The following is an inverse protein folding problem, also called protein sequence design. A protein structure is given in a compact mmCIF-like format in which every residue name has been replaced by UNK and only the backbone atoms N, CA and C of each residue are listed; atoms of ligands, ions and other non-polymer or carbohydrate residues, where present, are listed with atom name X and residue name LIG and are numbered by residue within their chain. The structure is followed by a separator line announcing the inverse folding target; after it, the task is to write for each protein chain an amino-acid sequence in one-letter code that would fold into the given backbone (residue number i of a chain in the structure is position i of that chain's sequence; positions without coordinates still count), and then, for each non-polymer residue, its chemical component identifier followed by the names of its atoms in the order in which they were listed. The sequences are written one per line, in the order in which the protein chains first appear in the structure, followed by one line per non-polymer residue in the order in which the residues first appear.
data_IF_925796769940
#
_entry.id   IF_925796769940
#
_cell.length_a   1.000
_cell.length_b   1.000
_cell.length_c   1.000
_cell.angle_alpha   90.00
_cell.angle_beta   90.00
_cell.angle_gamma   90.00
#
_symmetry.space_group_name_H-M   'P 1'
#
loop_
_entity.id
_entity.type
_entity.pdbx_description
1 polymer ?
#
# COMPACT_ATOMS: atom_id res chain seq x y z
N UNK A 1 14.42 1.46 -10.38
CA UNK A 1 12.72 0.94 -10.46
C UNK A 1 12.73 0.90 -8.89
N UNK A 2 11.68 1.37 -8.24
CA UNK A 2 11.41 1.40 -6.76
C UNK A 2 10.38 -0.04 -6.27
N UNK A 3 10.41 -0.79 -5.24
CA UNK A 3 9.64 -1.34 -5.19
C UNK A 3 8.81 -0.62 -3.84
N UNK A 4 7.11 -1.03 -4.04
CA UNK A 4 6.29 -0.29 -2.67
C UNK A 4 5.59 -1.37 -2.77
N UNK A 5 4.93 -1.32 -1.16
CA UNK A 5 3.49 -2.23 -0.93
C UNK A 5 2.68 -1.33 -1.10
N UNK A 6 1.48 -2.25 -2.03
CA UNK A 6 0.28 -1.10 -1.96
C UNK A 6 -0.75 -2.55 -1.70
N UNK A 7 -1.71 -1.86 -0.81
CA UNK A 7 -2.86 -2.64 -0.23
C UNK A 7 -3.82 -2.07 -1.21
N UNK A 8 -4.39 -3.37 -1.79
CA UNK A 8 -5.58 -3.20 -2.58
C UNK A 8 -6.86 -3.85 -1.76
N UNK A 9 -8.02 -3.23 -0.83
CA UNK A 9 -9.13 -3.81 -0.78
C UNK A 9 -9.65 -4.66 -0.94
N UNK A 10 -10.80 -5.83 -0.63
CA UNK A 10 -11.13 -6.68 -0.80
C UNK A 10 -12.90 -5.97 -1.50
N UNK A 11 -13.08 -5.00 -1.06
CA UNK A 11 -14.61 -4.18 -1.46
C UNK A 11 -14.14 -3.39 -2.50
N UNK A 12 -13.07 -2.53 -3.00
CA UNK A 12 -12.40 -1.87 -4.02
C UNK A 12 -12.42 -3.22 -4.99
N UNK A 13 -11.93 -4.04 -5.51
CA UNK A 13 -11.65 -5.08 -5.69
C UNK A 13 -13.34 -5.40 -6.78
N UNK A 14 -13.65 -6.01 -5.41
CA UNK A 14 -15.19 -6.48 -5.86
C UNK A 14 -16.26 -5.88 -6.36
N UNK A 15 -16.01 -4.16 -6.06
CA UNK A 15 -16.80 -3.51 -6.57
C UNK A 15 -16.35 -3.23 -8.34
N UNK A 16 -15.00 -2.37 -7.87
CA UNK A 16 -15.00 -1.75 -9.36
C UNK A 16 -13.20 -2.06 -9.66
N UNK A 17 -12.68 -3.17 -9.01
CA UNK A 17 -11.39 -3.84 -9.63
C UNK A 17 -11.56 -4.18 -10.68
N UNK A 18 -10.13 -4.40 -11.37
CA UNK A 18 -9.61 -5.55 -12.17
C UNK A 18 -8.87 -5.89 -11.65
N UNK A 19 -8.79 -7.51 -11.83
CA UNK A 19 -7.88 -8.80 -11.39
C UNK A 19 -6.49 -8.64 -12.03
N UNK A 20 -5.32 -8.91 -11.67
CA UNK A 20 -4.14 -8.79 -12.32
C UNK A 20 -3.44 -10.20 -11.44
N UNK A 21 -2.03 -10.22 -12.17
CA UNK A 21 -1.61 -11.49 -11.86
C UNK A 21 0.21 -10.63 -11.79
N UNK A 22 1.26 -11.48 -11.71
CA UNK A 22 2.16 -10.95 -11.32
C UNK A 22 2.66 -10.97 -12.68
N UNK A 23 3.50 -9.79 -12.83
CA UNK A 23 3.85 -9.60 -14.37
C UNK A 23 3.26 -8.08 -14.97
N UNK A 24 1.97 -8.56 -14.45
CA UNK A 24 0.81 -7.31 -15.31
C UNK A 24 1.39 -5.98 -15.26
N UNK A 25 1.27 -5.10 -16.22
CA UNK A 25 1.62 -3.76 -16.08
C UNK A 25 -0.06 -3.54 -15.49
N UNK A 26 -0.03 -2.20 -14.38
CA UNK A 26 -1.38 -1.72 -13.69
C UNK A 26 -1.35 -0.21 -13.58
N UNK A 27 -2.25 0.64 -13.43
CA UNK A 27 -2.62 1.63 -12.85
C UNK A 27 -3.69 2.31 -12.20
N UNK A 28 -2.65 2.36 -11.27
CA UNK A 28 -3.69 2.67 -9.83
C UNK A 28 -3.28 3.98 -9.21
N UNK A 29 -4.81 4.55 -9.17
CA UNK A 29 -4.60 5.78 -8.32
C UNK A 29 -4.24 5.40 -6.57
N UNK A 30 -3.46 6.25 -6.00
CA UNK A 30 -2.76 5.17 -4.58
C UNK A 30 -2.74 6.82 -3.81
N UNK A 31 -3.57 6.81 -2.71
CA UNK A 31 -3.86 7.34 -1.32
C UNK A 31 -2.92 6.75 -0.24
N UNK A 32 -2.41 7.59 0.48
CA UNK A 32 -1.20 7.50 1.72
C UNK A 32 -2.27 7.39 2.93
N UNK A 33 -2.83 6.26 3.40
CA UNK A 33 -3.56 6.48 4.50
C UNK A 33 -2.95 6.38 5.40
N UNK A 34 -3.53 6.83 6.66
CA UNK A 34 -2.78 6.46 8.52
C UNK A 34 -3.33 5.01 8.40
N UNK A 35 -2.06 4.26 8.67
CA UNK A 35 -2.05 2.87 9.33
C UNK A 35 -3.16 2.49 10.28
N UNK A 36 -3.40 3.39 11.09
CA UNK A 36 -4.60 3.16 12.30
C UNK A 36 -5.97 2.69 11.72
N UNK A 37 -5.88 3.76 11.07
CA UNK A 37 -7.40 3.92 10.07
C UNK A 37 -7.29 2.54 9.49
N UNK A 38 -6.74 1.73 8.27
CA UNK A 38 -6.80 0.98 7.94
C UNK A 38 -6.80 -0.97 8.87
N UNK A 39 -7.58 -1.50 8.40
CA UNK A 39 -7.79 -2.50 9.27
C UNK A 39 -7.80 -2.59 10.95
N UNK A 40 -7.96 -1.64 12.24
CA UNK A 40 -7.38 -0.86 13.27
C UNK A 40 -6.22 -1.08 13.51
N UNK A 41 -4.83 -1.07 12.47
CA UNK A 41 -3.47 -0.61 12.63
C UNK A 41 -2.92 -2.12 12.93
N UNK A 42 -1.70 -1.95 13.45
CA UNK A 42 -0.14 -2.64 13.39
C UNK A 42 0.27 -2.94 12.22
N UNK A 43 0.35 -2.10 11.27
CA UNK A 43 1.05 -2.11 9.82
C UNK A 43 2.71 -2.05 9.44
N UNK A 44 3.29 -2.43 10.94
CA UNK A 44 4.57 -2.09 11.18
C UNK A 44 5.69 -2.54 9.95
N UNK A 45 5.27 -3.76 9.67
CA UNK A 45 5.91 -4.47 8.10
C UNK A 45 5.68 -3.58 6.86
N UNK A 46 4.43 -3.41 6.35
CA UNK A 46 3.69 -3.06 5.52
C UNK A 46 3.87 -0.90 5.02
N UNK A 47 4.55 -0.59 5.83
CA UNK A 47 4.28 1.01 6.30
C UNK A 47 5.67 1.56 5.32
N UNK A 48 4.75 2.37 4.42
CA UNK A 48 6.05 3.41 3.70
C UNK A 48 6.06 4.51 3.70
N UNK A 49 7.59 4.97 3.81
CA UNK A 49 7.84 6.43 4.53
C UNK A 49 7.78 7.47 2.89
N UNK A 50 7.38 8.18 2.87
CA UNK A 50 7.63 9.44 1.84
C UNK A 50 7.63 10.58 2.44
N UNK A 51 8.64 11.07 2.11
CA UNK A 51 9.70 12.46 1.86
C UNK A 51 9.36 12.74 0.41
N UNK A 52 8.76 14.25 0.42
CA UNK A 52 8.24 15.02 -0.95
C UNK A 52 7.68 16.54 -0.02
N UNK A 53 7.82 17.45 -1.61
CA UNK A 53 6.73 18.10 -1.90
C UNK A 53 5.14 17.84 -1.09
N UNK A 54 4.48 18.83 -1.16
CA UNK A 54 3.07 18.46 -1.54
C UNK A 54 2.51 19.60 -2.21
N UNK A 55 2.06 19.45 -2.78
CA UNK A 55 1.36 20.30 -4.13
C UNK A 55 -0.01 19.73 -4.27
N UNK A 56 -1.14 20.87 -4.33
CA UNK A 56 -2.35 20.65 -5.28
C UNK A 56 -2.59 20.80 -6.48
N UNK A 57 -2.82 19.36 -7.13
CA UNK A 57 -2.89 18.51 -8.25
C UNK A 57 -4.26 19.07 -9.28
N UNK A 58 -4.57 19.84 -10.03
CA UNK A 58 -5.93 20.22 -10.54
C UNK A 58 -6.20 19.20 -11.34
N UNK A 59 -7.54 18.08 -10.55
CA UNK A 59 -8.48 17.61 -11.24
C UNK A 59 -9.92 18.26 -11.74
N UNK A 60 -10.48 17.39 -12.31
CA UNK A 60 -11.59 17.97 -12.99
C UNK A 60 -12.77 18.89 -11.90
N UNK A 61 -13.08 17.63 -10.70
CA UNK A 61 -13.67 18.09 -9.62
C UNK A 61 -13.18 18.92 -8.52
N UNK A 62 -12.14 19.46 -8.37
CA UNK A 62 -11.51 20.35 -7.99
C UNK A 62 -9.83 19.98 -7.52
N UNK A 63 -9.24 20.78 -6.88
CA UNK A 63 -7.84 20.03 -6.73
C UNK A 63 -7.61 18.83 -5.48
N UNK A 64 -6.99 18.43 -6.01
CA UNK A 64 -6.33 17.16 -5.20
C UNK A 64 -4.95 17.25 -4.01
N UNK A 65 -4.90 16.98 -2.94
CA UNK A 65 -3.91 17.57 -2.19
C UNK A 65 -2.71 16.26 -2.54
N UNK A 66 -1.82 16.27 -2.61
CA UNK A 66 -0.62 15.15 -3.18
C UNK A 66 1.13 15.56 -2.54
N UNK A 67 1.23 14.30 -2.51
CA UNK A 67 3.03 14.38 -1.91
C UNK A 67 3.67 14.28 -3.51
N UNK A 68 4.21 14.52 -3.92
CA UNK A 68 5.68 14.62 -4.72
C UNK A 68 6.46 13.86 -3.93
N UNK A 69 6.57 12.43 -3.74
CA UNK A 69 8.32 11.95 -2.85
C UNK A 69 9.21 12.44 -4.18
N UNK A 70 10.45 12.64 -3.05
CA UNK A 70 11.87 12.77 -3.76
C UNK A 70 12.64 11.57 -5.24
N UNK A 71 11.77 10.29 -5.35
CA UNK A 71 12.08 9.93 -5.44
C UNK A 71 11.53 9.73 -7.07
N UNK A 72 9.91 10.35 -6.70
CA UNK A 72 8.99 10.56 -8.14
C UNK A 72 8.12 9.83 -8.00
N UNK A 73 7.29 9.05 -6.81
CA UNK A 73 6.65 8.64 -6.41
C UNK A 73 5.52 10.09 -5.82
N UNK A 74 4.24 10.02 -7.13
CA UNK A 74 3.24 10.87 -6.78
C UNK A 74 1.97 10.53 -5.63
N UNK A 75 1.48 10.86 -4.84
CA UNK A 75 0.34 10.21 -4.20
C UNK A 75 -0.51 10.84 -3.64
N UNK A 76 -1.79 10.81 -3.54
CA UNK A 76 -3.28 11.82 -2.91
C UNK A 76 -2.48 11.19 -1.46
N UNK A 77 -2.92 12.64 -0.24
CA UNK A 77 -2.91 12.75 0.74
C UNK A 77 -4.86 12.28 1.31
N UNK A 78 -5.47 12.70 -0.01
CA UNK A 78 -6.65 12.56 0.63
C UNK A 78 -7.67 11.84 -0.75
N UNK A 79 -8.49 11.55 -0.23
CA UNK A 79 -10.00 11.10 -0.92
C UNK A 79 -10.83 12.15 -1.96
N UNK A 80 -10.58 12.95 -1.60
CA UNK A 80 -11.58 14.12 -1.61
C UNK A 80 -10.49 15.49 -2.24
N UNK A 81 -11.22 16.30 -2.59
CA UNK A 81 -10.86 17.37 -3.22
C UNK A 81 -10.50 18.34 -1.91
N UNK A 82 -9.56 19.28 -2.14
CA UNK A 82 -9.20 19.91 -0.80
C UNK A 82 -10.29 21.42 -0.25
N UNK A 83 -11.45 22.03 -1.32
CA UNK A 83 -12.40 22.59 -1.03
C UNK A 83 -13.39 21.71 -0.68
N UNK A 84 -13.89 20.30 -0.40
CA UNK A 84 -14.45 19.54 0.54
C UNK A 84 -13.92 18.94 1.68
N UNK A 85 -13.14 19.19 1.94
CA UNK A 85 -12.17 18.53 3.17
C UNK A 85 -12.13 20.29 4.49
N UNK A 86 -12.48 19.43 5.49
CA UNK A 86 -12.17 20.40 6.68
C UNK A 86 -10.68 21.13 6.49
N UNK A 87 -10.49 22.06 7.06
CA UNK A 87 -9.29 23.07 7.42
C UNK A 87 -8.15 21.86 8.31
N UNK A 88 -9.04 21.93 9.10
CA UNK A 88 -8.35 21.11 10.65
C UNK A 88 -8.08 19.80 10.22
N UNK A 89 -8.90 18.88 8.90
CA UNK A 89 -9.10 17.32 8.29
C UNK A 89 -7.77 17.48 7.32
N UNK A 90 -7.06 18.88 6.89
CA UNK A 90 -6.20 18.68 5.61
C UNK A 90 -4.68 18.39 6.03
N UNK A 91 -4.33 18.13 7.55
CA UNK A 91 -3.38 18.09 7.82
C UNK A 91 -2.09 18.51 8.31
N UNK A 92 -1.31 18.13 8.21
CA UNK A 92 0.21 19.52 8.39
C UNK A 92 0.80 19.85 7.13
N UNK A 93 0.20 19.48 6.36
CA UNK A 93 0.85 19.81 5.03
C UNK A 93 0.44 21.36 3.93
N UNK A 94 0.97 22.15 3.82
CA UNK A 94 0.18 23.07 2.46
C UNK A 94 1.19 23.10 1.47
N UNK A 95 0.49 23.61 0.20
CA UNK A 95 1.42 23.08 -1.18
C UNK A 95 2.54 24.04 -1.19
N UNK A 96 3.56 23.14 -1.41
CA UNK A 96 5.05 24.31 -1.27
C UNK A 96 5.46 23.20 -0.02
N UNK A 97 4.97 22.70 0.79
CA UNK A 97 5.99 22.84 2.03
C UNK A 97 6.47 21.16 2.08
N UNK A 98 7.51 20.93 2.42
CA UNK A 98 8.08 19.61 2.14
C UNK A 98 8.12 18.79 3.67
N UNK A 99 7.11 17.62 3.79
CA UNK A 99 6.58 16.69 4.55
C UNK A 99 7.28 15.45 4.25
N UNK A 100 7.34 14.54 5.88
CA UNK A 100 7.68 13.49 5.81
C UNK A 100 6.34 12.58 6.39
N UNK A 101 5.87 11.40 5.82
CA UNK A 101 4.67 11.08 6.16
C UNK A 101 4.76 9.51 6.47
N UNK A 102 3.99 8.93 7.13
CA UNK A 102 4.44 7.07 6.97
C UNK A 102 3.21 6.99 7.23
N UNK A 103 2.83 5.96 6.15
CA UNK A 103 1.61 5.42 5.88
C UNK A 103 1.63 4.02 5.26
N UNK A 104 0.29 3.36 4.83
CA UNK A 104 0.18 2.78 4.27
C UNK A 104 -0.22 3.18 2.42
N UNK A 105 0.10 2.63 1.42
CA UNK A 105 -0.76 3.02 -0.04
C UNK A 105 -1.74 2.04 -0.26
N UNK A 106 -2.73 2.86 -0.65
CA UNK A 106 -3.67 1.90 -0.69
C UNK A 106 -4.08 2.51 -2.36
N UNK A 107 -4.78 1.66 -2.75
CA UNK A 107 -5.33 1.94 -4.62
C UNK A 107 -6.78 2.18 -3.81
N UNK A 108 -7.34 3.29 -4.67
CA UNK A 108 -8.72 4.32 -4.40
C UNK A 108 -9.31 4.45 -5.72
N UNK A 109 -9.96 3.55 -5.81
CA UNK A 109 -10.58 3.73 -7.56
C UNK A 109 -12.57 3.51 -7.00
N UNK A 110 -13.21 3.84 -5.73
CA UNK A 110 -14.57 4.10 -5.22
C UNK A 110 -14.39 5.43 -5.02
N UNK A 111 -13.52 6.35 -5.20
CA UNK A 111 -13.96 7.64 -5.50
C UNK A 111 -14.59 8.19 -6.46
N UNK A 112 -15.51 9.30 -6.33
CA UNK A 112 -15.80 10.28 -7.35
C UNK A 112 -14.78 11.03 -8.12
N UNK A 113 -13.51 11.56 -7.45
CA UNK A 113 -12.86 12.37 -8.00
C UNK A 113 -11.16 11.55 -8.42
N UNK A 114 -10.86 12.29 -9.63
CA UNK A 114 -9.45 11.49 -10.17
C UNK A 114 -8.55 12.05 -9.34
N UNK A 115 -7.94 11.01 -9.26
CA UNK A 115 -6.54 10.85 -8.54
C UNK A 115 -5.68 10.98 -9.48
N UNK A 116 -4.29 10.78 -9.04
CA UNK A 116 -3.43 10.83 -9.47
C UNK A 116 -3.25 9.01 -9.99
N UNK A 117 -2.82 8.44 -11.30
CA UNK A 117 -2.16 7.23 -11.35
C UNK A 117 -0.87 6.84 -11.24
N UNK A 118 -0.49 6.28 -10.52
CA UNK A 118 0.94 5.60 -10.61
C UNK A 118 0.82 4.52 -11.18
N UNK A 119 1.84 4.41 -12.09
CA UNK A 119 1.92 2.98 -13.03
C UNK A 119 3.21 2.05 -12.66
N UNK A 120 2.90 0.85 -12.58
CA UNK A 120 3.95 0.27 -12.57
C UNK A 120 4.13 -1.70 -12.92
N UNK A 121 4.63 -2.39 -12.86
CA UNK A 121 5.04 -3.65 -12.87
C UNK A 121 4.38 -4.43 -11.25
N UNK A 122 3.47 -5.52 -11.28
CA UNK A 122 3.25 -6.42 -10.35
C UNK A 122 4.26 -6.96 -10.26
N UNK A 123 4.87 -7.12 -9.00
CA UNK A 123 6.42 -8.53 -8.69
C UNK A 123 5.88 -9.61 -7.86
N UNK A 124 4.87 -9.13 -6.80
CA UNK A 124 3.89 -9.91 -5.96
C UNK A 124 2.62 -9.78 -5.43
N UNK A 125 2.07 -10.54 -5.14
CA UNK A 125 0.61 -10.72 -4.72
C UNK A 125 0.17 -11.57 -3.67
N UNK A 126 -0.26 -10.95 -2.39
CA UNK A 126 -0.10 -11.51 -1.25
C UNK A 126 -1.95 -11.44 -0.87
N UNK A 127 -2.35 -12.17 -0.53
CA UNK A 127 -3.98 -12.47 -0.06
C UNK A 127 -3.78 -11.84 1.38
N UNK A 128 -4.19 -10.93 1.86
CA UNK A 128 -4.72 -10.81 2.85
C UNK A 128 -5.67 -11.16 4.23
N UNK A 129 -5.77 -12.01 4.65
CA UNK A 129 -6.55 -11.91 5.86
C UNK A 129 -6.47 -11.65 7.04
N UNK A 130 -7.28 -11.18 7.71
CA UNK A 130 -7.79 -10.16 9.18
C UNK A 130 -8.23 -10.95 9.63
N UNK A 131 -7.72 -11.20 11.26
CA UNK A 131 -8.42 -11.23 11.93
C UNK A 131 -9.51 -10.34 12.80
N UNK A 132 -10.77 -11.08 13.12
CA UNK A 132 -11.75 -10.16 13.92
C UNK A 132 -12.24 -10.22 15.33
N UNK A 133 -12.36 -10.08 16.01
CA UNK A 133 -12.98 -9.94 17.39
C UNK A 133 -14.36 -8.90 18.01
N UNK A 134 -14.76 -9.75 18.66
CA UNK A 134 -15.97 -8.91 19.34
C UNK A 134 -15.11 -7.66 20.49
N UNK A 135 -15.52 -6.11 19.83
CA UNK A 135 -14.81 -5.16 21.04
C UNK A 135 -15.60 -5.70 22.75
N UNK A 136 -16.98 -6.19 22.64
CA UNK A 136 -17.61 -6.14 23.99
C UNK A 136 -17.93 -7.59 23.77
N UNK A 137 -18.25 -8.68 24.90
CA UNK A 137 -19.30 -9.93 24.68
C UNK A 137 -20.56 -9.14 24.53
N UNK A 138 -21.35 -9.76 23.21
CA UNK A 138 -22.86 -9.61 22.71
C UNK A 138 -22.61 -8.65 21.32
N UNK A 139 -21.24 -7.71 21.30
CA UNK A 139 -21.55 -6.95 20.45
C UNK A 139 -21.99 -7.04 18.80
N UNK A 140 -23.07 -6.69 18.18
CA UNK A 140 -23.39 -6.97 17.47
C UNK A 140 -22.39 -7.37 15.84
N UNK A 141 -21.64 -6.10 16.10
CA UNK A 141 -20.38 -6.24 15.09
C UNK A 141 -19.00 -6.63 15.69
N UNK A 142 -18.34 -7.64 14.68
CA UNK A 142 -16.98 -7.60 14.96
C UNK A 142 -16.16 -6.29 14.83
N UNK A 143 -14.78 -6.10 15.50
CA UNK A 143 -14.19 -5.46 14.65
C UNK A 143 -12.35 -5.89 14.65
N UNK A 144 -11.73 -5.02 13.49
CA UNK A 144 -10.52 -5.88 13.09
C UNK A 144 -9.71 -5.51 14.28
N UNK A 145 -8.59 -6.52 14.27
CA UNK A 145 -7.86 -7.29 15.97
C UNK A 145 -6.41 -6.67 15.20
N UNK A 146 -6.13 -5.50 15.95
CA UNK A 146 -4.59 -5.29 15.31
C UNK A 146 -3.50 -5.99 15.34
N UNK A 147 -2.78 -6.15 14.06
CA UNK A 147 -2.17 -6.94 13.99
C UNK A 147 -2.33 -8.05 13.81
N UNK A 148 -3.62 -9.00 13.47
CA UNK A 148 -3.99 -10.28 13.53
C UNK A 148 -3.82 -10.67 12.29
N UNK A 149 -2.62 -10.47 11.35
CA UNK A 149 -3.31 -10.55 10.21
C UNK A 149 -2.07 -11.91 9.54
N UNK A 150 -2.53 -12.08 8.16
CA UNK A 150 -2.04 -13.71 7.76
C UNK A 150 -2.08 -13.08 5.95
N UNK A 151 -0.03 -13.55 5.44
CA UNK A 151 -0.71 -13.35 4.38
C UNK A 151 -0.09 -14.65 3.60
N UNK A 152 -0.82 -14.56 2.52
CA UNK A 152 -0.40 -16.27 1.38
C UNK A 152 -0.12 -15.50 0.08
N UNK A 153 0.90 -15.65 -0.17
CA UNK A 153 1.35 -15.74 -1.66
C UNK A 153 0.23 -16.58 -2.77
N UNK A 154 0.10 -15.68 -3.97
CA UNK A 154 -0.53 -16.04 -4.67
C UNK A 154 -0.32 -15.25 -6.34
N UNK A 155 -0.12 -16.14 -7.84
CA UNK A 155 0.26 -15.76 -8.85
C UNK A 155 -0.87 -14.66 -9.74
N UNK A 156 -2.26 -14.42 -8.69
CA UNK A 156 -3.25 -13.61 -9.60
C UNK A 156 -4.45 -13.26 -8.50
N UNK A 157 -4.43 -11.72 -8.40
CA UNK A 157 -5.38 -11.08 -7.18
C UNK A 157 -6.81 -12.04 -7.45
N UNK A 158 -7.34 -12.64 -6.71
CA UNK A 158 -8.76 -13.11 -6.79
C UNK A 158 -9.95 -12.04 -7.17
N UNK A 159 -10.83 -11.99 -7.46
CA UNK A 159 -11.90 -10.92 -7.91
C UNK A 159 -12.88 -11.12 -6.84
N UNK A 160 -13.44 -12.35 -6.46
CA UNK A 160 -13.73 -12.54 -4.94
C UNK A 160 -13.28 -12.94 -4.05
N UNK A 161 -13.13 -12.51 -2.73
CA UNK A 161 -12.44 -12.35 -1.49
C UNK A 161 -13.95 -13.26 -0.41
N UNK A 162 -13.25 -14.62 0.10
CA UNK A 162 -13.95 -15.48 1.08
C UNK A 162 -13.59 -15.27 2.11
N UNK A 163 -14.71 -15.55 3.44
CA UNK A 163 -13.75 -15.63 4.98
C UNK A 163 -14.87 -16.22 5.49
N UNK A 164 -14.58 -16.03 7.13
CA UNK A 164 -15.69 -16.84 8.06
C UNK A 164 -15.55 -15.60 9.02
N UNK A 165 -16.66 -15.28 9.44
CA UNK A 165 -16.68 -13.76 10.46
C UNK A 165 -15.60 -13.34 11.60
N UNK A 166 -15.37 -14.39 12.04
CA UNK A 166 -13.65 -14.39 12.59
C UNK A 166 -12.56 -13.80 12.14
N UNK A 167 -12.23 -14.67 10.76
CA UNK A 167 -10.62 -14.85 9.65
C UNK A 167 -11.83 -14.63 8.73
N UNK A 168 -11.31 -13.22 8.30
CA UNK A 168 -11.75 -12.68 6.63
C UNK A 168 -10.85 -12.63 5.68
N UNK A 169 -10.54 -12.43 4.12
CA UNK A 169 -9.90 -12.06 3.42
C UNK A 169 -10.37 -10.55 2.93
N UNK A 170 -9.37 -9.80 3.31
CA UNK A 170 -9.62 -8.23 3.64
C UNK A 170 -9.03 -7.59 2.39
N UNK A 171 -8.72 -8.17 1.42
CA UNK A 171 -8.01 -7.63 0.14
C UNK A 171 -6.78 -8.23 -0.23
N UNK A 172 -5.61 -7.76 -0.77
CA UNK A 172 -4.34 -8.09 -1.26
C UNK A 172 -3.50 -7.36 -0.89
N UNK A 173 -2.17 -7.47 -0.19
CA UNK A 173 -0.91 -6.55 -0.33
C UNK A 173 -0.23 -7.10 -1.72
N UNK A 174 0.50 -6.03 -2.54
CA UNK A 174 0.76 -5.93 -3.97
C UNK A 174 2.39 -5.37 -3.69
N UNK A 175 3.36 -6.11 -4.00
CA UNK A 175 4.42 -5.61 -4.55
C UNK A 175 4.23 -4.81 -6.06
N UNK A 176 4.56 -3.49 -5.82
CA UNK A 176 4.54 -2.34 -7.46
C UNK A 176 5.96 -2.09 -7.50
N UNK A 177 6.31 -2.52 -8.67
CA UNK A 177 7.30 -2.07 -9.56
C UNK A 177 7.22 -0.61 -10.17
N UNK A 178 7.84 0.65 -9.74
CA UNK A 178 7.70 1.79 -10.02
C UNK A 178 8.33 2.36 -11.16
N UNK A 179 8.60 2.77 -12.38
CA UNK A 179 10.09 3.23 -12.77
C UNK A 179 10.28 4.54 -12.67
N UNK A 180 11.58 4.65 -12.13
CA UNK A 180 12.16 6.07 -12.12
C UNK A 180 12.30 6.38 -10.15
N UNK A 181 11.39 5.77 -9.31
CA UNK A 181 11.66 5.55 -8.37
C UNK A 181 12.35 4.68 -7.32
N UNK A 182 12.46 5.01 -6.03
CA UNK A 182 13.44 4.17 -5.22
C UNK A 182 12.70 4.12 -3.77
N UNK A 183 13.07 3.22 -2.91
CA UNK A 183 12.00 3.22 -1.91
C UNK A 183 12.96 2.30 -0.44
N UNK A 184 12.13 2.38 0.62
CA UNK A 184 12.90 1.47 1.99
C UNK A 184 12.68 0.53 1.53
N UNK A 185 11.30 -0.50 1.14
CA UNK A 185 11.86 -1.54 0.35
C UNK A 185 12.46 -2.38 -0.57
N UNK A 186 12.47 -1.25 -1.20
CA UNK A 186 13.87 -1.64 -2.80
C UNK A 186 15.31 -1.45 -1.82
N UNK A 187 15.47 -0.57 -1.15
CA UNK A 187 16.84 -0.36 0.07
C UNK A 187 16.77 -2.02 0.60
N UNK A 188 15.81 -2.42 1.16
CA UNK A 188 15.68 -3.87 1.89
C UNK A 188 15.51 -4.98 1.57
N UNK A 189 14.99 -5.16 0.04
CA UNK A 189 15.50 -6.39 -0.39
C UNK A 189 17.22 -6.44 -1.31
N UNK A 190 17.62 -4.68 -1.55
CA UNK A 190 19.41 -4.51 -2.01
C UNK A 190 19.81 -5.44 -0.28
N UNK A 191 19.54 -5.18 0.28
CA UNK A 191 20.07 -5.32 1.69
C UNK A 191 20.60 -7.00 1.66
N UNK A 192 18.95 -7.70 1.98
CA UNK A 192 19.09 -8.89 1.77
C UNK A 192 19.29 -9.70 0.55
N UNK A 193 19.56 -9.11 -0.19
CA UNK A 193 20.46 -10.02 -1.50
C UNK A 193 22.28 -9.44 -1.33
N UNK A 194 22.40 -8.98 -0.22
CA UNK A 194 24.13 -8.63 -0.67
C UNK A 194 24.61 -7.25 -1.67
N UNK A 195 23.58 -6.50 -1.95
CA UNK A 195 24.12 -5.34 -2.54
C UNK A 195 24.29 -4.43 -1.92
N UNK A 196 25.47 -3.75 -2.42
CA UNK A 196 25.92 -2.31 -1.66
C UNK A 196 24.67 -0.85 -1.97
N UNK A 197 24.77 -0.50 -0.87
CA UNK A 197 24.19 0.58 -0.46
C UNK A 197 23.35 1.81 -1.81
N UNK A 198 24.80 1.54 -2.48
CA UNK A 198 24.72 2.82 -3.79
C UNK A 198 24.20 2.17 -5.08
N UNK A 199 23.95 0.71 -4.89
CA UNK A 199 23.52 0.64 -5.95
C UNK A 199 22.70 0.79 -6.73
N UNK A 200 22.21 0.98 -8.38
CA UNK A 200 21.70 1.79 -8.48
C UNK A 200 19.91 1.16 -8.18
N UNK A 201 18.91 2.04 -8.50
CA UNK A 201 17.69 1.19 -8.05
C UNK A 201 17.15 0.55 -9.24
N UNK A 202 16.56 -0.83 -9.11
CA UNK A 202 16.20 -1.66 -9.95
C UNK A 202 17.17 -2.71 -9.34
N UNK A 203 18.39 -2.87 -9.31
CA UNK A 203 19.20 -3.85 -9.96
C UNK A 203 19.10 -4.87 -8.63
N UNK A 204 17.82 -4.98 -7.58
CA UNK A 204 17.59 -5.67 -6.56
C UNK A 204 16.50 -6.42 -7.06
N UNK A 205 16.23 -5.92 -8.44
CA UNK A 205 15.36 -6.90 -9.41
C UNK A 205 15.51 -7.57 -10.16
N UNK A 206 16.55 -7.08 -10.90
CA UNK A 206 17.37 -7.35 -12.30
C UNK A 206 17.75 -9.12 -12.44
N UNK A 207 17.44 -10.00 -13.10
CA UNK A 207 17.97 -11.37 -13.41
C UNK A 207 17.27 -12.27 -12.14
N UNK A 208 16.83 -11.86 -11.34
CA UNK A 208 16.27 -12.91 -10.33
C UNK A 208 15.16 -13.29 -10.56
N UNK A 209 14.68 -14.64 -11.07
CA UNK A 209 13.43 -15.33 -10.92
C UNK A 209 12.06 -14.47 -10.06
N UNK A 210 11.04 -14.41 -11.14
CA UNK A 210 10.02 -14.14 -10.19
C UNK A 210 9.88 -14.92 -9.38
N UNK A 211 9.81 -16.10 -9.09
CA UNK A 211 9.27 -16.98 -7.55
C UNK A 211 10.57 -17.00 -6.31
N UNK A 212 12.19 -16.46 -6.69
CA UNK A 212 12.87 -15.98 -6.04
C UNK A 212 12.41 -14.63 -5.28
N UNK A 213 12.38 -13.69 -6.44
CA UNK A 213 11.81 -12.16 -5.78
C UNK A 213 10.39 -12.21 -5.25
N UNK A 214 9.64 -13.08 -5.46
CA UNK A 214 8.19 -13.35 -4.64
C UNK A 214 8.64 -14.04 -3.05
N UNK A 215 9.14 -15.06 -2.91
CA UNK A 215 9.61 -15.44 -2.05
C UNK A 215 10.60 -14.61 -0.87
N UNK A 216 11.66 -14.02 -1.68
CA UNK A 216 11.86 -12.88 -0.97
C UNK A 216 10.91 -12.14 -0.70
N UNK A 217 10.03 -11.09 -0.80
CA UNK A 217 9.32 -10.18 -0.65
C UNK A 217 8.52 -10.66 0.40
N UNK A 218 8.14 -12.06 0.01
CA UNK A 218 7.15 -12.78 1.62
C UNK A 218 7.69 -12.46 3.17
N UNK A 219 9.13 -12.80 3.03
CA UNK A 219 9.75 -12.55 4.28
C UNK A 219 10.12 -10.99 4.60
N UNK A 220 10.24 -10.16 3.63
CA UNK A 220 9.64 -8.53 3.81
C UNK A 220 8.31 -8.28 4.55
N UNK A 221 7.81 -8.74 3.69
CA UNK A 221 6.32 -8.66 3.99
C UNK A 221 5.93 -8.96 5.33
N UNK A 222 6.40 -9.86 6.03
CA UNK A 222 6.28 -10.88 7.35
C UNK A 222 7.20 -10.49 8.41
N UNK A 223 7.19 -9.53 9.35
CA UNK A 223 8.21 -9.95 10.44
C UNK A 223 7.69 -10.47 11.37
N UNK A 224 8.26 -11.84 11.94
CA UNK A 224 7.41 -12.37 13.02
C UNK A 224 7.32 -11.74 14.09
N UNK A 225 6.03 -12.69 14.66
CA UNK A 225 6.18 -12.15 15.98
C UNK A 225 7.36 -11.91 17.23
N UNK A 226 8.06 -11.18 17.70
CA UNK A 226 8.60 -11.47 18.82
C UNK A 226 8.80 -12.76 19.29
N UNK A 227 9.69 -13.54 19.31
CA UNK A 227 9.50 -14.61 20.36
C UNK A 227 9.71 -13.94 21.75
N UNK A 228 8.61 -14.17 22.48
CA UNK A 228 8.87 -13.51 23.87
C UNK A 228 9.21 -14.52 24.80
N UNK A 229 10.34 -13.89 25.47
CA UNK A 229 11.16 -15.19 25.93
C UNK A 229 10.51 -16.19 26.90
#
# INVERSE_FOLDING_TARGET
MGLWHVFYADWQMECCGTPFSVGDEVGWPLLLCDADDVLGGGWHDQLTEIVGAVEDVRGKDGAVRVVREETGLVVALHAHPVHMIAPDDLGGGRPGDRIRSVGLLAVETHGSVELPEVRGRVRAVQVLTQGFAEPAPGADLLVPVPGERWLKAVDACPRWFGGAARRSAAGVIVTLEVPGTDSALSHAVRAASGLPDDAPPGTESEGLPGDALAALLETLSTVRKPRVP
#
